data_IF_764919423843
#
_entry.id   IF_764919423843
#
_cell.length_a   1.000
_cell.length_b   1.000
_cell.length_c   1.000
_cell.angle_alpha   90.00
_cell.angle_beta   90.00
_cell.angle_gamma   90.00
#
_symmetry.space_group_name_H-M   'P 1'
#
loop_
_entity.id
_entity.type
_entity.pdbx_description
1 polymer ?
#
# COMPACT_ATOMS: atom_id res chain seq x y z
N UNK A 1 25.69 -23.63 45.93
CA UNK A 1 24.58 -23.87 46.83
C UNK A 1 24.09 -24.92 46.75
N UNK A 2 23.57 -25.71 47.79
CA UNK A 2 22.82 -26.95 47.89
C UNK A 2 21.20 -27.00 46.69
N UNK A 3 21.40 -28.12 46.66
CA UNK A 3 20.12 -28.12 45.32
C UNK A 3 18.71 -27.83 46.21
N UNK A 4 18.47 -28.20 47.38
CA UNK A 4 17.43 -27.89 48.28
C UNK A 4 17.17 -26.39 48.20
N UNK A 5 18.37 -25.87 48.72
CA UNK A 5 17.94 -24.21 49.13
C UNK A 5 18.05 -23.63 47.78
N UNK A 6 18.53 -24.32 46.86
CA UNK A 6 18.34 -23.38 45.37
C UNK A 6 16.54 -23.81 44.88
N UNK A 7 16.56 -24.54 44.70
CA UNK A 7 14.69 -24.76 44.81
C UNK A 7 13.98 -23.89 45.45
N UNK A 8 14.16 -24.06 47.03
CA UNK A 8 13.68 -22.83 47.97
C UNK A 8 13.40 -21.20 47.86
N UNK A 9 14.77 -21.24 46.89
CA UNK A 9 14.81 -19.54 46.12
C UNK A 9 14.26 -19.31 44.89
N UNK A 10 14.01 -20.33 44.42
CA UNK A 10 13.39 -20.32 43.13
C UNK A 10 11.90 -20.64 42.85
N UNK A 11 11.29 -21.55 43.62
CA UNK A 11 9.87 -22.42 43.65
C UNK A 11 8.97 -21.28 43.27
N UNK A 12 9.26 -19.68 43.83
CA UNK A 12 7.89 -18.83 43.67
C UNK A 12 7.23 -18.08 42.94
N UNK A 13 8.65 -18.22 41.78
CA UNK A 13 8.63 -17.78 40.15
C UNK A 13 8.51 -18.69 39.36
N UNK A 14 8.93 -20.27 39.74
CA UNK A 14 8.15 -21.55 39.07
C UNK A 14 6.92 -22.04 39.35
N UNK A 15 6.27 -20.89 40.13
CA UNK A 15 4.78 -21.34 40.35
C UNK A 15 4.01 -20.24 40.00
N UNK A 16 4.77 -18.74 39.93
CA UNK A 16 4.40 -17.83 39.06
C UNK A 16 3.79 -18.54 37.44
N UNK A 17 5.01 -19.05 36.99
CA UNK A 17 5.03 -19.53 35.53
C UNK A 17 3.75 -20.77 35.26
N UNK A 18 3.59 -21.32 36.05
CA UNK A 18 2.94 -22.49 35.92
C UNK A 18 1.47 -22.14 36.30
N UNK A 19 0.92 -20.81 37.15
CA UNK A 19 0.07 -20.46 36.79
C UNK A 19 -0.41 -19.68 35.80
N UNK A 20 0.81 -18.79 34.74
CA UNK A 20 0.33 -18.52 33.51
C UNK A 20 0.18 -19.69 32.46
N UNK A 21 0.72 -20.68 32.33
CA UNK A 21 0.73 -21.57 31.44
C UNK A 21 -0.47 -22.20 31.73
N UNK A 22 -1.14 -22.56 32.77
CA UNK A 22 -2.93 -22.89 33.06
C UNK A 22 -4.01 -21.88 32.68
N UNK A 23 -3.39 -20.85 32.08
CA UNK A 23 -4.27 -19.74 31.80
C UNK A 23 -4.76 -19.26 33.10
N UNK A 24 -4.41 -19.72 34.63
CA UNK A 24 -4.98 -19.27 35.57
C UNK A 24 -4.75 -17.40 35.97
N UNK A 25 -3.73 -16.98 35.55
CA UNK A 25 -3.57 -15.55 35.42
C UNK A 25 -2.74 -15.21 34.40
N UNK A 26 -3.64 -13.87 33.71
CA UNK A 26 -3.32 -13.45 32.33
C UNK A 26 -1.98 -12.24 32.54
N UNK A 27 -0.64 -12.69 32.57
CA UNK A 27 0.30 -12.11 32.97
C UNK A 27 0.24 -10.47 31.07
N UNK A 28 1.28 -9.31 30.93
CA UNK A 28 1.73 -9.01 29.58
C UNK A 28 2.80 -8.97 29.44
N UNK A 29 3.03 -8.77 28.17
CA UNK A 29 4.09 -9.63 27.66
C UNK A 29 5.49 -9.19 28.18
N UNK A 30 5.71 -8.11 28.98
CA UNK A 30 7.52 -7.85 29.25
C UNK A 30 7.19 -8.47 30.18
N UNK A 31 6.01 -8.75 31.44
CA UNK A 31 6.76 -9.71 32.54
C UNK A 31 6.45 -11.29 32.74
N UNK A 32 6.30 -11.71 30.67
CA UNK A 32 6.11 -12.69 30.41
C UNK A 32 7.54 -12.97 30.07
N UNK A 33 8.23 -11.94 29.47
CA UNK A 33 9.70 -12.36 28.67
C UNK A 33 10.87 -12.11 30.19
N UNK A 34 10.32 -11.07 31.10
CA UNK A 34 11.22 -11.07 32.20
C UNK A 34 11.29 -12.99 33.12
N UNK A 35 9.72 -13.32 33.27
CA UNK A 35 9.87 -14.81 33.93
C UNK A 35 10.40 -15.50 33.02
N UNK A 36 10.54 -15.42 31.34
CA UNK A 36 11.11 -16.23 30.81
C UNK A 36 12.81 -16.07 30.85
N UNK A 37 13.42 -14.80 31.02
CA UNK A 37 14.98 -14.80 31.32
C UNK A 37 15.35 -15.53 32.61
N UNK A 38 14.30 -15.12 33.74
CA UNK A 38 14.65 -15.62 34.87
C UNK A 38 14.90 -17.56 34.96
N UNK A 39 13.71 -18.15 34.49
CA UNK A 39 13.86 -19.11 33.47
C UNK A 39 15.14 -19.96 33.29
N UNK A 40 15.66 -18.84 32.12
CA UNK A 40 16.92 -19.41 31.27
C UNK A 40 18.01 -19.88 31.61
N UNK A 41 18.16 -18.31 32.75
CA UNK A 41 19.38 -18.49 34.23
C UNK A 41 19.12 -19.60 34.90
N UNK A 42 18.12 -20.12 35.72
CA UNK A 42 18.03 -20.87 36.33
C UNK A 42 18.09 -22.49 35.93
N UNK A 43 17.79 -22.37 34.44
CA UNK A 43 18.03 -23.65 33.79
C UNK A 43 19.81 -23.64 33.64
N UNK A 44 20.42 -22.60 33.11
CA UNK A 44 21.71 -22.54 32.84
C UNK A 44 22.52 -22.93 34.23
N UNK A 45 22.13 -22.72 35.45
CA UNK A 45 22.30 -22.77 36.68
C UNK A 45 22.79 -24.42 37.08
N UNK A 46 21.26 -24.67 37.06
CA UNK A 46 20.99 -26.07 37.48
C UNK A 46 21.53 -26.81 35.95
N UNK A 47 22.07 -26.84 34.76
CA UNK A 47 22.36 -27.38 34.15
C UNK A 47 23.90 -27.33 34.42
N UNK A 48 24.69 -26.70 35.43
CA UNK A 48 25.86 -26.96 35.18
C UNK A 48 26.37 -27.26 36.51
N UNK A 49 25.52 -26.95 37.75
CA UNK A 49 25.53 -27.46 39.08
C UNK A 49 24.57 -28.68 39.41
N UNK A 50 23.58 -28.96 38.95
CA UNK A 50 22.54 -30.47 39.29
C UNK A 50 22.61 -31.28 37.81
N UNK A 51 23.36 -31.58 37.25
CA UNK A 51 23.28 -32.07 35.78
C UNK A 51 22.50 -33.39 35.94
N UNK A 52 21.23 -34.02 35.59
CA UNK A 52 20.15 -35.30 36.03
C UNK A 52 19.76 -35.62 36.82
N UNK A 53 19.42 -34.04 37.73
CA UNK A 53 18.46 -34.47 38.90
C UNK A 53 17.20 -34.24 38.40
N UNK A 54 16.36 -34.31 38.93
CA UNK A 54 14.66 -34.00 39.10
C UNK A 54 14.43 -32.39 38.80
N UNK A 55 15.36 -31.68 39.80
CA UNK A 55 15.15 -30.36 39.30
C UNK A 55 15.81 -29.89 38.51
N UNK A 56 16.96 -30.36 37.24
CA UNK A 56 17.13 -30.22 36.19
C UNK A 56 16.02 -30.40 34.89
N UNK A 57 15.88 -30.99 35.07
CA UNK A 57 14.77 -31.78 33.92
C UNK A 57 13.27 -30.94 34.26
N UNK A 58 12.85 -30.60 35.20
CA UNK A 58 11.45 -29.83 35.49
C UNK A 58 11.68 -28.62 35.33
N UNK A 59 13.15 -27.76 35.65
CA UNK A 59 13.64 -26.01 35.11
C UNK A 59 13.18 -26.32 33.53
N UNK A 60 14.03 -27.37 32.81
CA UNK A 60 14.11 -27.08 31.38
C UNK A 60 12.63 -28.18 30.48
N UNK A 61 11.51 -28.67 31.33
CA UNK A 61 10.70 -28.71 30.85
C UNK A 61 9.57 -27.50 30.89
N UNK A 62 10.04 -26.87 32.01
CA UNK A 62 9.13 -26.13 32.37
C UNK A 62 9.44 -24.16 31.55
N UNK A 63 10.77 -24.50 30.81
CA UNK A 63 10.92 -23.10 30.05
C UNK A 63 10.98 -23.64 28.74
N UNK A 64 10.85 -24.89 28.05
CA UNK A 64 10.34 -25.38 27.08
C UNK A 64 8.83 -24.99 26.71
N UNK A 65 7.76 -25.15 27.91
CA UNK A 65 6.70 -24.79 27.79
C UNK A 65 6.28 -23.49 27.79
N UNK A 66 6.94 -22.42 28.31
CA UNK A 66 6.78 -21.14 28.26
C UNK A 66 7.24 -20.98 27.19
N UNK A 67 8.56 -21.27 26.07
CA UNK A 67 9.16 -21.36 24.99
C UNK A 67 7.92 -21.21 23.67
N UNK A 68 7.13 -22.07 23.95
CA UNK A 68 6.39 -22.77 23.11
C UNK A 68 4.95 -21.54 23.30
N UNK A 69 5.19 -21.40 24.61
CA UNK A 69 3.59 -20.13 25.12
C UNK A 69 3.56 -19.41 24.18
N UNK A 70 5.25 -18.75 24.60
CA UNK A 70 5.20 -17.15 23.75
C UNK A 70 5.38 -17.01 22.49
N UNK A 71 5.60 -18.39 21.88
CA UNK A 71 5.80 -17.89 20.28
C UNK A 71 4.72 -18.57 19.32
N UNK A 72 3.62 -19.46 20.38
CA UNK A 72 2.49 -19.70 20.17
C UNK A 72 1.05 -18.74 20.03
N UNK A 73 1.31 -18.07 21.51
CA UNK A 73 -0.10 -17.14 21.27
C UNK A 73 0.27 -15.64 21.06
N UNK A 74 1.29 -15.47 19.41
CA UNK A 74 1.37 -14.40 18.99
C UNK A 74 -0.21 -14.00 18.02
N UNK A 75 -1.06 -13.45 18.58
CA UNK A 75 -2.29 -13.07 18.68
C UNK A 75 -2.21 -11.43 17.62
N UNK A 76 -0.87 -11.29 17.51
CA UNK A 76 -0.05 -10.58 16.46
C UNK A 76 -0.85 -10.44 14.61
N UNK A 77 -0.88 -11.05 14.45
CA UNK A 77 -0.72 -11.28 12.74
C UNK A 77 -1.86 -10.61 12.13
N UNK A 78 -3.46 -11.16 13.06
CA UNK A 78 -4.49 -9.94 12.71
C UNK A 78 -4.64 -8.72 12.82
N UNK A 79 -4.34 -8.71 14.44
CA UNK A 79 -4.29 -7.11 14.75
C UNK A 79 -3.01 -6.24 13.61
N UNK A 80 -2.10 -6.90 13.33
CA UNK A 80 -1.19 -6.09 12.53
C UNK A 80 -1.38 -5.90 11.00
N UNK A 81 -2.37 -6.94 10.69
CA UNK A 81 -2.55 -7.14 9.15
C UNK A 81 -3.90 -5.92 9.06
N UNK A 82 -5.08 -5.27 10.11
CA UNK A 82 -5.71 -5.12 10.05
C UNK A 82 -4.68 -2.94 10.11
N UNK A 83 -4.06 -2.99 11.24
CA UNK A 83 -3.38 -1.57 11.94
C UNK A 83 -2.37 -1.15 10.41
N UNK A 84 -2.37 -2.03 9.77
CA UNK A 84 -1.32 -1.20 8.79
C UNK A 84 -2.15 -1.32 7.49
N UNK A 85 -3.83 -1.07 7.42
CA UNK A 85 -4.55 -0.46 6.57
C UNK A 85 -5.20 0.20 6.99
N UNK A 86 -5.42 0.37 8.54
CA UNK A 86 -6.49 1.33 8.83
C UNK A 86 -5.57 2.20 9.78
N UNK A 87 -4.23 1.98 9.78
CA UNK A 87 -3.39 3.17 10.71
C UNK A 87 -2.07 3.95 9.49
N UNK A 88 -1.08 2.45 9.06
CA UNK A 88 -0.08 2.89 9.09
C UNK A 88 0.09 3.10 6.87
N UNK A 89 -1.06 2.88 6.86
CA UNK A 89 -1.22 3.26 5.14
C UNK A 89 -1.74 4.81 5.30
N UNK A 90 -2.80 4.85 5.90
CA UNK A 90 -3.28 6.20 5.97
C UNK A 90 -2.72 7.45 6.85
N UNK A 91 -1.87 6.98 7.45
CA UNK A 91 -1.00 8.34 8.34
C UNK A 91 0.27 8.07 7.18
N UNK A 92 0.65 7.51 6.36
CA UNK A 92 1.92 7.77 5.69
C UNK A 92 1.38 8.69 4.61
N UNK A 93 0.27 8.16 3.99
CA UNK A 93 -0.31 9.41 3.53
C UNK A 93 -0.78 10.60 4.02
N UNK A 94 -1.19 10.68 5.04
CA UNK A 94 -1.53 12.22 5.84
C UNK A 94 0.15 13.12 6.39
N UNK A 95 1.04 12.32 6.37
CA UNK A 95 2.22 12.94 6.56
C UNK A 95 2.98 13.23 5.72
N UNK A 96 2.71 12.86 4.13
CA UNK A 96 3.24 13.42 3.20
C UNK A 96 2.14 13.64 1.71
N UNK A 97 1.51 14.46 2.37
CA UNK A 97 0.31 15.36 1.59
C UNK A 97 1.05 16.69 0.89
N UNK A 98 2.46 16.69 0.96
CA UNK A 98 2.64 17.90 0.28
C UNK A 98 3.47 16.94 -1.08
N UNK A 99 4.05 15.89 -1.15
CA UNK A 99 3.98 15.20 -1.83
C UNK A 99 3.35 14.52 -3.20
N UNK A 100 1.92 14.29 -2.04
CA UNK A 100 0.71 13.76 -3.15
C UNK A 100 0.25 14.93 -3.75
N UNK A 101 0.09 16.05 -3.08
CA UNK A 101 -0.38 17.18 -4.12
C UNK A 101 0.69 17.41 -5.23
N UNK A 102 1.73 17.41 -5.22
CA UNK A 102 3.00 17.87 -5.46
C UNK A 102 2.44 16.16 -7.28
N UNK A 103 2.33 15.65 -6.67
CA UNK A 103 2.32 14.06 -7.49
C UNK A 103 0.73 14.25 -8.73
N UNK A 104 0.08 14.81 -7.69
CA UNK A 104 -0.95 15.66 -8.50
C UNK A 104 -1.14 16.64 -9.47
N UNK A 105 -0.60 17.83 -8.91
CA UNK A 105 -0.27 18.67 -10.04
C UNK A 105 0.50 18.79 -11.21
N UNK A 106 1.97 17.68 -11.04
CA UNK A 106 2.51 16.94 -11.98
C UNK A 106 1.58 16.16 -12.80
N UNK A 107 0.44 15.54 -12.95
CA UNK A 107 -0.21 14.88 -13.59
C UNK A 107 -1.50 15.81 -13.62
N UNK A 108 -2.11 16.52 -13.19
CA UNK A 108 -2.91 17.55 -13.82
C UNK A 108 -2.33 18.24 -15.12
N UNK A 109 -0.97 18.89 -14.59
CA UNK A 109 -0.49 19.65 -15.77
C UNK A 109 -0.07 18.49 -17.05
N UNK A 110 0.38 17.54 -16.90
CA UNK A 110 0.41 16.52 -18.03
C UNK A 110 -0.55 16.39 -18.88
N UNK A 111 -1.93 16.13 -17.81
CA UNK A 111 -2.98 15.77 -18.44
C UNK A 111 -3.10 17.54 -19.80
N UNK A 112 -3.25 18.96 -18.90
CA UNK A 112 -3.42 19.47 -19.73
C UNK A 112 -2.49 19.77 -20.87
N UNK A 113 -1.24 19.55 -20.75
CA UNK A 113 -0.23 19.73 -21.69
C UNK A 113 -1.01 18.47 -23.17
N UNK A 114 -1.68 16.97 -22.38
CA UNK A 114 -1.58 16.52 -23.51
C UNK A 114 -3.33 16.99 -24.55
N UNK A 115 -4.17 17.62 -23.89
CA UNK A 115 -4.97 18.42 -24.35
C UNK A 115 -4.62 19.24 -25.12
N UNK A 116 -3.73 20.30 -24.53
CA UNK A 116 -3.36 21.29 -25.53
C UNK A 116 -2.77 21.49 -26.67
N UNK A 117 -1.96 20.54 -26.75
CA UNK A 117 -0.72 20.00 -27.37
C UNK A 117 -1.77 19.04 -28.79
N UNK A 118 -2.97 18.52 -28.55
CA UNK A 118 -3.80 17.26 -29.49
C UNK A 118 -4.36 18.89 -30.21
N UNK A 119 -5.51 19.66 -29.22
CA UNK A 119 -6.07 20.87 -29.81
C UNK A 119 -4.95 21.44 -30.85
N UNK A 120 -3.77 21.97 -30.67
CA UNK A 120 -3.17 23.09 -31.39
C UNK A 120 -2.63 22.44 -32.34
N UNK A 121 -2.23 20.65 -32.39
CA UNK A 121 -1.76 19.81 -33.63
C UNK A 121 -2.33 18.29 -33.66
N UNK A 122 -2.93 18.27 -35.00
CA UNK A 122 -3.14 17.00 -35.12
C UNK A 122 -2.24 15.88 -35.39
N UNK A 123 -1.10 16.08 -35.46
CA UNK A 123 -0.10 14.81 -35.90
C UNK A 123 0.32 14.69 -34.40
N UNK A 124 0.13 15.32 -33.28
CA UNK A 124 0.56 14.99 -31.52
C UNK A 124 -0.31 13.87 -31.58
N UNK A 125 -1.11 13.85 -31.34
CA UNK A 125 -1.99 12.48 -30.97
C UNK A 125 -1.29 11.37 -31.81
N UNK A 126 -0.85 11.08 -32.84
CA UNK A 126 -0.23 10.11 -33.48
C UNK A 126 1.40 10.21 -33.06
N UNK A 127 1.65 10.53 -32.49
CA UNK A 127 3.06 10.81 -31.99
C UNK A 127 3.10 10.27 -30.48
N UNK A 128 1.95 10.57 -30.16
CA UNK A 128 1.70 9.85 -28.38
C UNK A 128 0.77 8.79 -28.23
N UNK A 129 0.36 8.27 -28.92
CA UNK A 129 -0.97 6.92 -29.50
C UNK A 129 -0.49 6.26 -30.09
N UNK A 130 0.39 6.84 -31.27
CA UNK A 130 0.69 5.76 -32.50
C UNK A 130 -0.64 6.16 -33.86
N UNK A 131 0.01 5.57 -35.06
CA UNK A 131 -0.93 5.77 -35.89
C UNK A 131 -2.09 4.50 -36.31
N UNK A 132 -1.61 3.03 -35.43
CA UNK A 132 -2.55 2.16 -35.19
C UNK A 132 -3.70 2.32 -34.49
N UNK A 133 -3.11 2.89 -33.30
CA UNK A 133 -4.71 3.06 -33.06
C UNK A 133 -5.53 4.17 -32.80
N UNK A 134 -4.81 5.17 -33.37
CA UNK A 134 -5.87 6.70 -34.11
C UNK A 134 -6.59 6.01 -34.91
N UNK A 135 -5.90 4.95 -36.07
CA UNK A 135 -6.83 5.06 -37.06
C UNK A 135 -7.95 3.61 -36.61
N UNK A 136 -7.70 3.22 -35.49
CA UNK A 136 -8.30 2.22 -35.05
C UNK A 136 -9.74 2.65 -34.55
N UNK A 137 -9.19 3.71 -33.49
CA UNK A 137 -10.10 4.60 -32.88
C UNK A 137 -11.18 5.53 -33.83
N UNK A 138 -10.62 5.84 -34.56
CA UNK A 138 -11.66 6.63 -35.95
C UNK A 138 -12.62 5.57 -36.31
N UNK A 139 -12.07 4.56 -36.85
CA UNK A 139 -12.89 3.61 -37.16
C UNK A 139 -14.09 2.81 -36.53
N UNK A 140 -13.25 2.87 -35.29
CA UNK A 140 -14.56 2.27 -34.72
C UNK A 140 -15.93 3.00 -34.10
N UNK A 141 -15.04 4.43 -33.81
CA UNK A 141 -16.22 6.07 -33.57
C UNK A 141 -17.08 5.59 -34.99
N UNK A 142 -16.62 5.76 -36.19
CA UNK A 142 -17.19 5.76 -37.61
C UNK A 142 -18.00 4.54 -37.81
N UNK A 143 -17.94 3.30 -37.06
CA UNK A 143 -18.78 2.24 -37.24
C UNK A 143 -19.85 2.28 -35.89
N UNK A 144 -20.07 3.37 -35.15
CA UNK A 144 -20.64 3.36 -33.85
C UNK A 144 -20.43 2.70 -32.42
N UNK A 145 -18.98 1.97 -32.74
CA UNK A 145 -18.53 1.44 -31.55
C UNK A 145 -17.57 1.91 -31.39
N UNK A 146 -17.39 3.30 -30.37
CA UNK A 146 -15.75 3.74 -30.45
C UNK A 146 -14.90 3.31 -29.19
N UNK A 147 -15.62 2.13 -28.39
CA UNK A 147 -14.82 1.52 -27.25
C UNK A 147 -14.97 -0.43 -27.61
N UNK A 148 -15.13 -0.19 -29.14
CA UNK A 148 -14.57 -1.77 -30.08
C UNK A 148 -13.17 -2.41 -29.93
N UNK A 149 -12.08 -1.44 -29.16
CA UNK A 149 -11.06 -2.18 -28.89
C UNK A 149 -10.96 -2.80 -27.54
N UNK A 150 -11.64 -2.47 -26.69
CA UNK A 150 -11.93 -3.21 -25.45
C UNK A 150 -12.81 -4.80 -25.43
N UNK A 151 -13.58 -5.14 -26.42
CA UNK A 151 -14.02 -6.34 -26.62
C UNK A 151 -13.87 -7.35 -27.03
N UNK A 152 -12.40 -7.47 -27.66
CA UNK A 152 -11.98 -8.56 -28.59
C UNK A 152 -11.23 -9.93 -28.10
N UNK A 153 -10.98 -9.96 -26.32
CA UNK A 153 -9.77 -10.95 -26.24
C UNK A 153 -10.77 -11.96 -25.20
N UNK A 154 -10.24 -12.73 -24.67
CA UNK A 154 -10.59 -13.53 -23.45
C UNK A 154 -9.83 -13.16 -21.99
N UNK A 155 -11.30 -13.32 -20.98
CA UNK A 155 -11.19 -12.48 -19.70
C UNK A 155 -10.16 -12.66 -18.78
N UNK A 156 -10.10 -13.96 -18.08
CA UNK A 156 -9.22 -13.99 -17.68
C UNK A 156 -7.35 -13.87 -17.50
N UNK A 157 -7.13 -13.93 -19.19
CA UNK A 157 -6.21 -13.45 -19.23
C UNK A 157 -5.41 -12.23 -19.45
N UNK A 158 -6.72 -11.41 -19.97
CA UNK A 158 -6.70 -9.95 -20.03
C UNK A 158 -6.82 -9.14 -18.74
N UNK A 159 -6.98 -9.87 -17.81
CA UNK A 159 -7.11 -9.42 -16.02
C UNK A 159 -5.37 -9.16 -15.68
N UNK A 160 -5.01 -9.97 -15.88
CA UNK A 160 -3.91 -10.56 -15.45
C UNK A 160 -2.64 -9.75 -16.29
N UNK A 161 -2.87 -9.67 -17.69
CA UNK A 161 -2.22 -8.67 -18.43
C UNK A 161 -2.22 -6.83 -17.91
N UNK A 162 -3.48 -6.71 -17.83
CA UNK A 162 -3.65 -5.40 -17.47
C UNK A 162 -3.41 -5.05 -16.03
N UNK A 163 -3.70 -5.48 -15.08
CA UNK A 163 -3.54 -5.71 -14.05
C UNK A 163 -1.72 -5.80 -13.75
N UNK A 164 -0.75 -6.54 -14.20
CA UNK A 164 0.36 -5.98 -14.23
C UNK A 164 0.84 -5.36 -14.89
N UNK A 165 0.64 -4.92 -16.19
CA UNK A 165 0.86 -3.45 -16.53
C UNK A 165 0.87 -1.94 -15.63
N UNK A 166 -0.14 -2.22 -15.23
CA UNK A 166 -0.72 -1.19 -13.99
C UNK A 166 -0.04 -0.98 -12.93
N UNK A 167 0.24 -2.19 -12.43
CA UNK A 167 1.53 -2.26 -11.06
C UNK A 167 2.36 -2.49 -11.37
N UNK A 168 2.97 -2.92 -12.76
CA UNK A 168 4.11 -2.34 -13.35
C UNK A 168 4.48 -0.58 -13.03
N UNK A 169 3.49 -0.29 -13.72
CA UNK A 169 3.34 1.64 -13.92
C UNK A 169 3.60 2.22 -12.37
N UNK A 170 2.96 1.74 -11.68
CA UNK A 170 2.97 2.05 -10.07
C UNK A 170 4.47 1.88 -9.20
N UNK A 171 4.76 0.65 -9.56
CA UNK A 171 6.49 0.28 -9.02
C UNK A 171 7.35 1.26 -9.58
N UNK A 172 7.26 1.47 -11.02
CA UNK A 172 8.24 2.38 -11.94
C UNK A 172 8.13 3.95 -11.33
N UNK A 173 7.02 4.09 -11.22
CA UNK A 173 6.56 5.93 -10.74
C UNK A 173 7.62 5.64 -9.18
N UNK A 174 7.26 4.84 -8.32
CA UNK A 174 7.71 4.99 -6.96
C UNK A 174 9.17 4.94 -6.96
N UNK A 175 9.94 3.48 -7.94
CA UNK A 175 11.11 2.82 -7.67
C UNK A 175 12.09 4.33 -7.97
N UNK A 176 11.38 5.06 -9.68
CA UNK A 176 12.78 5.72 -10.16
C UNK A 176 12.46 7.26 -9.46
N UNK A 177 11.54 7.37 -8.05
CA UNK A 177 12.16 8.27 -7.39
C UNK A 177 13.83 8.56 -6.93
N UNK A 178 14.20 6.79 -6.91
CA UNK A 178 15.73 7.20 -6.83
C UNK A 178 16.63 7.88 -7.69
N UNK A 179 16.16 8.64 -8.81
CA UNK A 179 16.54 9.05 -10.08
C UNK A 179 16.40 10.83 -9.03
N UNK A 180 16.31 11.07 -7.99
CA UNK A 180 16.04 12.57 -7.83
C UNK A 180 14.74 13.12 -8.03
N UNK A 181 13.05 12.00 -7.73
CA UNK A 181 12.04 12.37 -8.25
C UNK A 181 11.66 12.76 -9.35
N UNK A 182 12.93 12.73 -10.79
CA UNK A 182 13.00 13.11 -12.13
C UNK A 182 12.31 12.18 -12.78
N UNK A 183 12.98 10.80 -12.07
CA UNK A 183 12.26 9.94 -12.79
C UNK A 183 11.11 9.57 -12.28
N UNK A 184 10.42 9.68 -11.50
CA UNK A 184 8.82 9.24 -10.83
C UNK A 184 8.16 10.79 -12.13
N UNK A 185 9.09 11.60 -11.95
CA UNK A 185 8.21 13.08 -12.55
C UNK A 185 7.69 12.50 -14.20
N UNK A 186 8.67 11.71 -14.93
CA UNK A 186 8.77 11.46 -16.10
C UNK A 186 7.63 10.35 -16.36
N UNK A 187 7.48 9.89 -15.26
CA UNK A 187 6.29 8.49 -15.87
C UNK A 187 4.90 9.24 -14.92
N UNK A 188 4.62 10.11 -14.64
CA UNK A 188 3.20 10.58 -14.24
C UNK A 188 3.42 11.52 -15.59
N UNK A 189 4.00 11.95 -16.31
CA UNK A 189 4.20 13.09 -17.29
C UNK A 189 3.84 12.76 -18.60
N UNK A 190 4.44 11.75 -18.84
CA UNK A 190 4.04 10.57 -19.86
C UNK A 190 2.63 10.26 -20.19
N UNK A 191 2.03 9.45 -18.51
CA UNK A 191 0.53 8.84 -18.47
C UNK A 191 0.15 10.04 -18.37
N UNK A 192 -0.20 11.65 -17.55
CA UNK A 192 -0.74 12.41 -17.69
C UNK A 192 -1.33 12.77 -19.21
N UNK A 193 -0.08 12.80 -20.12
CA UNK A 193 0.32 13.63 -21.31
C UNK A 193 -0.89 12.37 -22.00
N UNK A 194 -0.35 11.29 -22.07
CA UNK A 194 -1.53 10.19 -22.52
C UNK A 194 -2.86 10.09 -22.99
N UNK A 195 -3.02 10.71 -21.38
CA UNK A 195 -4.63 10.44 -21.00
C UNK A 195 -4.97 11.51 -21.22
N UNK A 196 -4.71 12.84 -21.09
CA UNK A 196 -5.27 14.07 -22.01
C UNK A 196 -5.10 13.82 -23.69
N UNK A 197 -4.26 13.62 -24.18
CA UNK A 197 -4.47 13.43 -25.76
C UNK A 197 -5.73 12.22 -25.99
N UNK A 198 -5.70 11.20 -25.54
CA UNK A 198 -6.63 10.19 -25.90
C UNK A 198 -8.40 10.87 -25.06
N UNK A 199 -8.44 11.70 -24.32
CA UNK A 199 -10.26 12.15 -24.68
C UNK A 199 -9.62 13.18 -25.20
N UNK A 200 -8.95 14.18 -25.80
CA UNK A 200 -9.47 14.97 -26.62
C UNK A 200 -9.55 14.54 -28.09
N UNK A 201 -8.67 13.22 -28.48
CA UNK A 201 -9.18 12.14 -29.70
C UNK A 201 -10.37 12.54 -29.74
N UNK A 202 -11.10 11.64 -28.28
CA UNK A 202 -12.52 11.20 -28.56
C UNK A 202 -13.29 13.33 -28.64
N UNK A 203 -13.47 14.07 -28.06
CA UNK A 203 -13.76 15.02 -27.98
C UNK A 203 -13.78 15.50 -29.59
N UNK A 204 -12.31 15.44 -30.15
CA UNK A 204 -12.04 16.18 -31.60
C UNK A 204 -13.41 15.41 -32.62
N UNK A 205 -13.72 14.16 -32.45
CA UNK A 205 -14.97 13.15 -33.08
C UNK A 205 -16.42 13.01 -32.39
N UNK A 206 -16.46 13.78 -31.57
CA UNK A 206 -18.08 13.98 -31.16
C UNK A 206 -18.29 12.89 -29.79
N UNK A 207 -17.41 12.10 -29.74
CA UNK A 207 -17.15 10.76 -28.64
C UNK A 207 -16.69 11.02 -27.24
N UNK A 208 -16.66 12.06 -26.88
CA UNK A 208 -15.94 12.15 -25.30
C UNK A 208 -16.61 11.37 -24.34
N UNK A 209 -18.13 11.17 -24.49
CA UNK A 209 -19.14 10.66 -23.55
C UNK A 209 -18.67 9.36 -23.53
N UNK A 210 -18.60 8.96 -24.83
CA UNK A 210 -18.08 7.44 -24.77
C UNK A 210 -16.76 7.05 -24.29
N UNK A 211 -15.94 7.82 -24.62
CA UNK A 211 -14.76 7.69 -24.42
C UNK A 211 -14.84 7.94 -22.35
N UNK A 212 -15.46 9.15 -21.75
CA UNK A 212 -15.29 9.04 -20.48
C UNK A 212 -16.22 7.87 -19.86
N UNK A 213 -16.92 7.40 -20.49
CA UNK A 213 -18.14 6.21 -19.98
C UNK A 213 -17.50 5.25 -20.00
N UNK A 214 -16.77 4.57 -20.96
CA UNK A 214 -15.64 3.65 -21.04
C UNK A 214 -14.54 3.40 -20.58
N UNK A 215 -13.94 4.65 -20.20
CA UNK A 215 -12.10 4.64 -19.42
C UNK A 215 -12.53 4.82 -18.07
N UNK A 216 -13.47 5.86 -17.69
CA UNK A 216 -13.76 6.45 -15.96
C UNK A 216 -13.55 5.45 -15.08
N UNK A 217 -14.40 4.49 -15.96
CA UNK A 217 -15.21 3.01 -14.80
C UNK A 217 -13.81 2.38 -14.15
N UNK A 218 -12.76 2.01 -14.69
CA UNK A 218 -11.51 1.29 -14.12
C UNK A 218 -10.63 2.53 -14.14
N UNK A 219 -10.79 3.71 -14.97
CA UNK A 219 -9.79 4.54 -15.24
C UNK A 219 -9.65 5.79 -13.73
N UNK A 220 -11.15 5.99 -13.08
CA UNK A 220 -10.88 6.87 -11.71
C UNK A 220 -9.96 6.02 -10.72
N UNK A 221 -10.09 4.49 -11.06
CA UNK A 221 -8.56 3.77 -9.64
C UNK A 221 -7.71 4.54 -10.92
N UNK A 222 -7.04 4.03 -11.83
CA UNK A 222 -6.14 3.56 -12.30
C UNK A 222 -5.47 5.30 -11.94
N UNK A 223 -6.07 5.83 -12.30
CA UNK A 223 -5.26 7.70 -12.39
C UNK A 223 -5.43 8.40 -10.90
N UNK A 224 -5.83 7.48 -10.23
CA UNK A 224 -5.47 8.03 -8.92
C UNK A 224 -4.30 6.96 -8.22
N UNK A 225 -4.24 5.79 -8.41
CA UNK A 225 -2.89 4.76 -7.65
C UNK A 225 -2.14 5.07 -8.54
N UNK A 226 -1.52 5.81 -9.79
CA UNK A 226 -0.42 6.07 -10.89
C UNK A 226 -0.13 7.90 -9.83
N UNK A 227 -1.00 8.48 -9.63
CA UNK A 227 -0.62 9.21 -8.95
C UNK A 227 -0.35 9.63 -7.26
N UNK A 228 -0.85 8.30 -6.60
CA UNK A 228 -0.84 8.08 -5.39
C UNK A 228 0.87 6.79 -4.86
N UNK A 229 0.96 6.51 -6.15
CA UNK A 229 2.43 5.73 -6.89
C UNK A 229 3.75 6.68 -7.12
N UNK A 230 3.19 7.81 -7.57
CA UNK A 230 4.04 8.55 -7.61
C UNK A 230 4.35 9.44 -6.24
N UNK A 231 3.16 9.90 -5.49
CA UNK A 231 3.84 10.60 -4.74
C UNK A 231 4.44 9.45 -3.31
N UNK A 232 4.73 8.14 -3.70
CA UNK A 232 5.55 7.67 -2.73
C UNK A 232 7.26 7.90 -3.53
N UNK A 233 7.40 7.96 -4.75
CA UNK A 233 8.43 7.92 -5.66
C UNK A 233 8.87 9.33 -5.14
N UNK A 234 8.04 10.40 -5.20
CA UNK A 234 8.67 11.40 -4.91
C UNK A 234 9.05 11.74 -3.28
N UNK A 235 8.44 11.08 -2.35
CA UNK A 235 8.79 10.74 -1.08
C UNK A 235 10.29 9.96 -1.04
N UNK A 236 10.29 9.40 -1.99
CA UNK A 236 11.70 8.60 -2.06
C UNK A 236 12.95 9.28 -2.56
N UNK A 237 12.89 10.41 -3.63
CA UNK A 237 13.98 11.15 -4.03
C UNK A 237 13.75 12.31 -3.23
N UNK A 238 12.98 12.72 -2.59
CA UNK A 238 13.46 13.84 -1.29
C UNK A 238 13.92 13.58 -0.11
N UNK A 239 13.58 12.56 0.15
CA UNK A 239 14.65 11.83 1.17
C UNK A 239 16.01 11.27 0.90
N UNK A 240 16.71 11.71 -0.03
CA UNK A 240 17.57 11.67 -0.50
C UNK A 240 18.31 12.91 -0.51
N UNK A 241 17.52 14.09 -1.51
CA UNK A 241 17.90 15.26 -1.50
C UNK A 241 18.03 16.39 -0.46
N UNK A 242 16.58 16.25 0.95
CA UNK A 242 16.56 16.93 1.61
C UNK A 242 16.40 16.24 2.81
N UNK A 243 17.51 15.62 3.55
CA UNK A 243 17.47 14.76 4.76
C UNK A 243 17.23 15.65 6.03
N UNK A 244 16.89 16.80 6.02
CA UNK A 244 16.36 17.45 6.75
C UNK A 244 17.94 17.77 8.19
N UNK A 245 17.45 17.00 9.46
CA UNK A 245 18.55 16.78 10.66
C UNK A 245 19.21 15.51 10.55
N UNK A 246 18.64 14.80 9.60
CA UNK A 246 19.34 13.23 9.53
C UNK A 246 20.24 12.93 8.33
N UNK A 247 21.09 12.23 8.69
CA UNK A 247 21.89 11.86 7.65
C UNK A 247 21.78 11.56 6.53
N UNK A 248 21.92 11.56 5.06
CA UNK A 248 21.75 11.71 3.75
C UNK A 248 20.90 9.62 4.12
N UNK A 249 21.54 8.79 4.35
CA UNK A 249 21.48 7.70 4.37
C UNK A 249 20.12 6.86 5.56
N UNK A 250 20.56 7.91 6.64
CA UNK A 250 19.11 7.56 7.32
C UNK A 250 17.53 8.29 6.89
N UNK A 251 18.11 9.34 5.82
CA UNK A 251 16.92 9.95 5.26
C UNK A 251 16.09 9.21 4.52
N UNK A 252 17.52 8.51 3.86
CA UNK A 252 17.07 7.82 2.70
C UNK A 252 16.42 6.32 3.27
N UNK A 253 16.44 5.64 4.12
CA UNK A 253 16.36 4.58 4.83
C UNK A 253 14.69 4.79 4.74
N UNK A 254 14.44 5.82 5.72
CA UNK A 254 13.18 6.45 6.36
C UNK A 254 12.02 6.67 5.02
N UNK A 255 12.78 7.25 3.71
CA UNK A 255 11.75 7.43 2.99
C UNK A 255 11.27 6.41 1.91
N UNK A 256 12.46 5.26 2.33
CA UNK A 256 12.32 4.54 1.48
C UNK A 256 11.18 3.07 2.16
N UNK A 257 11.28 3.09 3.42
CA UNK A 257 10.24 2.60 4.03
C UNK A 257 9.08 2.86 4.37
N UNK A 258 8.90 4.42 4.21
CA UNK A 258 7.45 5.15 4.34
C UNK A 258 7.02 5.08 2.51
N UNK A 259 7.75 5.16 1.59
CA UNK A 259 7.22 4.66 0.57
C UNK A 259 6.97 3.27 -0.18
N UNK A 260 7.48 2.21 0.15
CA UNK A 260 7.02 1.11 0.62
C UNK A 260 5.82 0.74 1.04
N UNK A 261 5.31 1.47 2.17
CA UNK A 261 4.26 1.29 2.79
C UNK A 261 3.07 2.12 1.81
N UNK A 262 3.02 2.91 1.35
CA UNK A 262 2.43 3.94 0.31
C UNK A 262 2.07 3.17 -0.87
N UNK A 263 3.20 2.53 -1.63
CA UNK A 263 3.42 1.44 -2.66
C UNK A 263 2.50 0.57 -2.10
N UNK A 264 2.36 -0.15 -1.44
CA UNK A 264 1.50 -1.59 -1.02
C UNK A 264 0.05 -1.33 -0.81
N UNK A 265 0.01 0.32 -0.08
CA UNK A 265 -1.03 0.77 0.22
C UNK A 265 -2.20 0.52 -1.11
N UNK A 266 -1.12 1.04 -2.29
CA UNK A 266 -1.87 0.90 -3.99
C UNK A 266 -2.50 -0.09 -4.38
N UNK A 267 -1.89 -1.17 -4.40
CA UNK A 267 -1.91 -2.55 -4.84
C UNK A 267 -3.04 -3.06 -5.14
N UNK A 268 -3.99 -3.05 -4.12
CA UNK A 268 -5.56 -3.72 -3.98
C UNK A 268 -6.46 -2.97 -5.02
N UNK A 269 -5.78 -1.63 -4.97
CA UNK A 269 -6.95 -0.83 -5.74
C UNK A 269 -6.57 -1.19 -7.04
N UNK A 270 -5.14 -1.11 -7.37
CA UNK A 270 -4.74 -1.34 -9.01
C UNK A 270 -5.44 -2.61 -9.11
N UNK A 271 -5.53 -4.08 -8.29
CA UNK A 271 -5.86 -4.90 -9.04
C UNK A 271 -7.23 -4.74 -9.06
N UNK A 272 -7.81 -3.83 -8.10
CA UNK A 272 -9.47 -4.15 -8.27
C UNK A 272 -10.09 -2.72 -9.74
N UNK A 273 -8.98 -2.54 -10.23
CA UNK A 273 -8.97 -1.71 -11.42
C UNK A 273 -9.28 -2.56 -12.83
N UNK A 274 -8.40 -3.55 -12.59
CA UNK A 274 -7.66 -4.50 -13.60
C UNK A 274 -9.08 -5.12 -13.86
N UNK A 275 -9.75 -5.45 -12.72
CA UNK A 275 -10.27 -6.49 -12.44
C UNK A 275 -11.91 -5.62 -13.23
N UNK A 276 -12.32 -4.59 -12.89
CA UNK A 276 -13.13 -3.53 -13.18
C UNK A 276 -13.31 -3.67 -14.65
N UNK A 277 -11.54 -3.37 -15.51
CA UNK A 277 -11.41 -3.24 -16.97
C UNK A 277 -11.64 -4.47 -17.52
N UNK A 278 -11.44 -5.73 -16.94
CA UNK A 278 -11.58 -6.77 -18.04
C UNK A 278 -13.02 -7.45 -17.70
N UNK A 279 -13.67 -7.37 -16.90
CA UNK A 279 -14.80 -7.50 -16.71
C UNK A 279 -16.07 -6.32 -17.05
N UNK A 280 -16.22 -5.29 -16.69
CA UNK A 280 -17.27 -4.36 -16.68
C UNK A 280 -17.11 -3.58 -18.34
N UNK A 281 -16.08 -3.28 -18.34
CA UNK A 281 -15.61 -2.41 -19.75
C UNK A 281 -15.88 -3.37 -20.82
N UNK A 282 -15.65 -4.55 -20.18
CA UNK A 282 -15.96 -4.95 -22.06
C UNK A 282 -18.11 -5.54 -22.33
N UNK A 283 -18.30 -5.46 -20.97
CA UNK A 283 -19.53 -5.87 -21.15
C UNK A 283 -20.23 -4.85 -22.08
N UNK A 284 -19.83 -3.62 -22.56
CA UNK A 284 -20.31 -2.28 -22.98
C UNK A 284 -20.96 -1.69 -22.28
N UNK A 285 -21.67 -0.74 -22.53
CA UNK A 285 -22.33 0.16 -21.92
C UNK A 285 -23.46 -0.44 -21.28
N UNK A 286 -23.85 -0.99 -20.19
CA UNK A 286 -24.76 -1.70 -19.58
C UNK A 286 -25.91 -0.52 -18.94
N UNK A 287 -25.57 0.68 -18.75
CA UNK A 287 -26.65 2.01 -18.54
C UNK A 287 -25.07 3.09 -17.72
N UNK A 288 -25.65 4.21 -18.63
CA UNK A 288 -24.98 5.18 -18.37
C UNK A 288 -25.66 5.43 -16.76
N UNK A 289 -26.23 5.09 -15.92
CA UNK A 289 -26.41 4.94 -14.90
C UNK A 289 -25.62 4.05 -14.17
N UNK A 290 -25.47 2.98 -14.48
CA UNK A 290 -24.86 2.11 -13.51
C UNK A 290 -22.94 2.39 -14.32
N UNK A 291 -22.64 3.09 -15.25
CA UNK A 291 -21.40 3.41 -15.31
C UNK A 291 -21.02 5.09 -14.47
N UNK A 292 -21.93 5.91 -14.48
CA UNK A 292 -21.96 6.99 -13.33
C UNK A 292 -21.58 6.58 -11.99
N UNK A 293 -22.61 5.25 -11.85
CA UNK A 293 -22.78 4.96 -9.89
C UNK A 293 -21.36 4.07 -9.42
N UNK A 294 -20.88 3.62 -10.64
CA UNK A 294 -19.27 3.09 -10.30
C UNK A 294 -18.17 3.86 -10.50
N UNK A 295 -18.19 4.89 -11.17
CA UNK A 295 -16.98 6.51 -10.79
C UNK A 295 -17.89 6.74 -9.94
N UNK A 296 -18.67 7.03 -9.34
CA UNK A 296 -19.03 7.91 -8.39
C UNK A 296 -18.38 6.65 -6.86
N UNK A 297 -18.49 5.67 -7.18
CA UNK A 297 -18.26 4.76 -6.00
C UNK A 297 -16.74 4.37 -5.73
N UNK A 298 -16.62 4.57 -6.57
CA UNK A 298 -14.60 4.51 -6.65
C UNK A 298 -14.06 5.23 -6.60
N UNK A 299 -14.72 6.77 -6.69
CA UNK A 299 -14.15 8.23 -6.10
C UNK A 299 -14.50 8.15 -4.60
N UNK A 300 -15.65 8.24 -4.63
CA UNK A 300 -15.87 8.20 -2.92
C UNK A 300 -15.53 7.51 -1.90
N UNK A 301 -14.75 5.73 -2.45
CA UNK A 301 -14.10 4.90 -1.95
C UNK A 301 -12.34 5.99 -1.76
N UNK A 302 -11.68 6.03 -2.90
CA UNK A 302 -10.48 6.45 -3.06
C UNK A 302 -10.32 7.76 -2.01
N UNK A 303 -11.66 8.66 -2.61
CA UNK A 303 -11.26 10.05 -1.58
C UNK A 303 -11.73 9.66 0.10
N UNK A 304 -12.61 9.00 0.50
CA UNK A 304 -12.26 8.20 1.93
C UNK A 304 -11.14 7.59 2.41
N UNK A 305 -10.67 6.87 1.59
CA UNK A 305 -9.10 5.70 1.87
C UNK A 305 -8.19 6.20 1.91
N UNK A 306 -7.85 7.76 1.23
CA UNK A 306 -6.48 8.64 0.94
C UNK A 306 -6.49 9.87 1.38
N UNK A 307 -7.77 10.18 2.05
CA UNK A 307 -7.72 11.89 1.98
C UNK A 307 -8.76 11.73 3.52
N UNK A 308 -9.99 11.26 3.62
CA UNK A 308 -10.86 11.84 4.79
C UNK A 308 -10.01 10.73 6.17
N UNK A 309 -9.95 9.50 6.02
CA UNK A 309 -9.18 8.19 7.13
C UNK A 309 -7.69 8.73 7.18
N UNK A 310 -7.25 9.26 6.26
CA UNK A 310 -5.92 9.77 7.17
C UNK A 310 -5.81 11.27 7.96
N UNK A 311 -6.87 12.29 7.66
CA UNK A 311 -7.33 13.37 8.70
C UNK A 311 -7.71 13.17 9.78
N UNK A 312 -8.71 11.90 9.02
CA UNK A 312 -8.86 11.17 11.04
C UNK A 312 -8.42 10.71 12.11
N UNK A 313 -7.06 9.73 11.48
CA UNK A 313 -5.87 9.11 12.15
C UNK A 313 -4.96 9.99 12.38
N UNK A 314 -4.49 11.27 11.30
CA UNK A 314 -3.33 11.94 11.89
C UNK A 314 -3.96 12.94 13.28
N UNK A 315 -5.14 12.76 13.37
CA UNK A 315 -5.94 13.64 14.27
C UNK A 315 -5.78 13.00 15.65
N UNK A 316 -6.36 12.19 15.75
CA UNK A 316 -6.14 10.74 16.67
C UNK A 316 -5.12 10.96 17.21
N UNK A 317 -3.99 10.81 16.51
CA UNK A 317 -2.20 10.65 17.10
C UNK A 317 -1.95 11.97 17.79
N UNK A 318 -2.24 13.15 17.58
CA UNK A 318 -1.87 14.67 17.50
C UNK A 318 -2.26 14.58 19.23
N UNK A 319 -3.91 13.77 19.54
CA UNK A 319 -4.57 14.16 20.70
C UNK A 319 -3.78 13.44 21.43
N UNK A 320 -3.60 11.93 21.23
CA UNK A 320 -2.61 10.76 22.20
C UNK A 320 -1.48 11.66 22.65
N UNK A 321 -0.74 12.19 21.53
CA UNK A 321 0.74 12.73 22.00
C UNK A 321 0.47 13.81 23.15
N UNK A 322 -0.26 14.79 22.61
CA UNK A 322 -0.87 15.91 23.99
C UNK A 322 -1.43 15.48 24.92
N UNK A 323 -1.88 14.52 25.19
CA UNK A 323 -2.32 13.99 27.14
C UNK A 323 -1.16 13.15 27.47
N UNK A 324 -0.39 12.48 26.56
CA UNK A 324 0.85 11.66 27.56
C UNK A 324 1.88 13.24 27.94
N UNK A 325 1.63 14.14 27.05
CA UNK A 325 2.90 15.33 27.62
C UNK A 325 2.52 16.34 28.28
N UNK A 326 1.21 16.25 29.01
CA UNK A 326 0.54 17.44 29.99
C UNK A 326 0.38 16.86 31.15
#
# INVERSE_FOLDING_TARGET
MREVAFVRLHQDTWREVEHVLSDSVSVGPDRLAELYVKLTDDLAYASTYYPGTKTFAYINDLTARVYHYIYKNRKERRKRFLTFWTEEVPLAYAENTPALLFSLGVFVLAFLIGVVSTLGDDTFVRLILGDSYVNMTIRNIKAGNPLGVYQQDDGLGMVVQITLNNLRVDILSCILGLLASVGTAFIILYNGIMVGTFFTLFGLHGSLGDGLAGVMIHGTIELTTIVLAGAAGFVIGNGIMFPGTYTRLQSFVRAVRLATIMLVGVFPFTIVAGILESFVTRWGHVSIAVDVLLIVLSAALLTWYFILLPRSVRTRESHVAIVHTA
#
